data_IF_080187675376
#
_entry.id   IF_080187675376
#
_cell.length_a   1.000
_cell.length_b   1.000
_cell.length_c   1.000
_cell.angle_alpha   90.00
_cell.angle_beta   90.00
_cell.angle_gamma   90.00
#
_symmetry.space_group_name_H-M   'P 1'
#
loop_
_entity.id
_entity.type
_entity.pdbx_description
1 polymer ?
#
# COMPACT_ATOMS: atom_id res chain seq x y z
N UNK A 1 78.05 47.50 -28.16
CA UNK A 1 77.81 46.07 -27.47
C UNK A 1 77.16 46.59 -26.43
N UNK A 2 75.44 46.42 -26.61
CA UNK A 2 74.79 46.52 -25.19
C UNK A 2 73.57 45.15 -25.43
N UNK A 3 73.62 44.69 -24.52
CA UNK A 3 72.97 43.43 -24.16
C UNK A 3 72.06 43.89 -23.37
N UNK A 4 70.25 43.92 -24.04
CA UNK A 4 69.39 44.17 -23.88
C UNK A 4 68.92 42.91 -22.77
N UNK A 5 68.41 42.53 -21.29
CA UNK A 5 68.14 41.87 -20.34
C UNK A 5 66.34 42.15 -20.65
N UNK A 6 65.47 41.24 -21.21
CA UNK A 6 64.17 41.33 -20.97
C UNK A 6 63.87 40.25 -19.76
N UNK A 7 63.03 41.10 -19.07
CA UNK A 7 62.51 40.51 -17.75
C UNK A 7 61.48 40.16 -18.11
N UNK A 8 60.85 39.12 -17.99
CA UNK A 8 59.43 38.63 -18.73
C UNK A 8 58.91 38.28 -17.01
N UNK A 9 57.63 39.03 -16.50
CA UNK A 9 56.90 39.48 -15.44
C UNK A 9 55.92 37.57 -16.02
N UNK A 10 55.98 36.71 -15.77
CA UNK A 10 54.66 36.00 -15.30
C UNK A 10 53.66 36.74 -14.00
N UNK A 11 52.62 37.02 -14.69
CA UNK A 11 51.74 37.20 -13.99
C UNK A 11 50.61 35.40 -13.43
N UNK A 12 50.61 35.22 -12.76
CA UNK A 12 50.31 33.97 -12.25
C UNK A 12 48.77 34.60 -11.93
N UNK A 13 47.69 33.89 -13.20
CA UNK A 13 45.89 34.20 -12.95
C UNK A 13 45.88 32.95 -12.33
N UNK A 14 45.76 33.18 -10.52
CA UNK A 14 44.44 32.45 -10.02
C UNK A 14 43.35 31.96 -9.76
N UNK A 15 42.97 31.12 -11.11
CA UNK A 15 42.03 31.35 -11.54
C UNK A 15 41.44 30.21 -10.04
N UNK A 16 40.67 31.02 -9.20
CA UNK A 16 39.70 30.50 -8.06
C UNK A 16 38.24 29.71 -8.83
N UNK A 17 38.55 28.44 -9.45
CA UNK A 17 37.27 27.49 -9.50
C UNK A 17 36.73 27.49 -8.53
N UNK A 18 35.76 28.66 -8.18
CA UNK A 18 34.26 28.09 -7.40
C UNK A 18 33.92 26.88 -7.98
N UNK A 19 34.49 25.77 -7.37
CA UNK A 19 33.74 23.91 -7.34
C UNK A 19 32.14 24.78 -7.27
N UNK A 20 31.47 24.47 -8.24
CA UNK A 20 29.66 24.71 -8.32
C UNK A 20 29.14 22.84 -7.66
N UNK A 21 29.68 22.77 -6.34
CA UNK A 21 29.21 21.54 -5.86
C UNK A 21 27.82 22.06 -5.33
N UNK A 22 26.85 23.19 -5.57
CA UNK A 22 25.70 23.24 -4.77
C UNK A 22 24.89 22.66 -5.84
N UNK A 23 24.98 22.45 -7.07
CA UNK A 23 24.27 22.66 -8.39
C UNK A 23 23.63 21.06 -8.29
N UNK A 24 24.29 20.18 -8.12
CA UNK A 24 23.91 18.31 -7.83
C UNK A 24 23.52 18.01 -6.68
N UNK A 25 23.68 18.52 -5.90
CA UNK A 25 23.27 18.11 -4.35
C UNK A 25 21.51 18.49 -4.60
N UNK A 26 20.88 19.91 -4.98
CA UNK A 26 19.79 20.59 -5.12
C UNK A 26 18.97 19.60 -6.49
N UNK A 27 19.94 18.93 -7.55
CA UNK A 27 18.37 18.18 -8.23
C UNK A 27 18.39 16.41 -7.74
N UNK A 28 19.43 16.45 -6.60
CA UNK A 28 19.01 14.94 -5.96
C UNK A 28 17.92 14.86 -5.13
N UNK A 29 17.84 16.34 -4.02
CA UNK A 29 16.54 16.81 -3.31
C UNK A 29 15.56 17.39 -3.19
N UNK A 30 15.19 17.11 -4.85
CA UNK A 30 14.10 17.74 -5.20
C UNK A 30 13.28 16.45 -6.05
N UNK A 31 13.30 14.94 -5.78
CA UNK A 31 12.78 14.36 -6.01
C UNK A 31 11.44 14.24 -5.39
N UNK A 32 10.10 13.88 -5.46
CA UNK A 32 9.05 13.25 -4.45
C UNK A 32 8.83 11.92 -4.24
N UNK A 33 9.23 11.70 -2.57
CA UNK A 33 9.63 10.30 -2.44
C UNK A 33 8.39 10.14 -0.77
N UNK A 34 8.31 9.32 -0.57
CA UNK A 34 7.38 8.78 -0.20
C UNK A 34 7.29 7.66 1.16
N UNK A 35 7.37 7.90 2.66
CA UNK A 35 7.33 6.90 3.57
C UNK A 35 5.95 6.37 3.95
N UNK A 36 5.54 5.44 3.67
CA UNK A 36 4.32 4.32 3.92
C UNK A 36 4.57 3.67 5.37
N UNK A 37 3.51 3.94 6.03
CA UNK A 37 3.33 2.92 7.40
C UNK A 37 1.75 2.58 6.80
N UNK A 38 1.72 1.16 7.58
CA UNK A 38 0.26 0.98 7.27
C UNK A 38 0.15 0.11 8.75
N UNK A 39 -0.94 0.59 8.67
CA UNK A 39 -1.79 0.29 10.49
C UNK A 39 -1.86 -0.77 10.79
N UNK A 40 -1.79 -1.20 12.12
CA UNK A 40 -1.67 -2.67 12.61
C UNK A 40 -2.89 -3.29 12.82
N UNK A 41 -4.23 -2.97 12.02
CA UNK A 41 -5.87 -3.80 12.72
C UNK A 41 -5.55 -5.40 12.70
N UNK A 42 -4.64 -5.92 11.69
CA UNK A 42 -5.07 -7.19 11.71
C UNK A 42 -3.35 -8.35 12.05
N UNK A 43 -4.02 -9.56 12.50
CA UNK A 43 -3.48 -10.77 12.65
C UNK A 43 -3.43 -11.91 11.22
N UNK A 44 -2.41 -11.81 10.45
CA UNK A 44 -2.46 -12.20 9.18
C UNK A 44 -1.41 -12.45 7.56
N UNK A 45 -1.50 -12.90 7.06
CA UNK A 45 -0.88 -12.63 5.42
C UNK A 45 -1.63 -11.09 5.26
N UNK A 46 -1.12 -10.20 5.30
CA UNK A 46 -1.55 -8.83 5.66
C UNK A 46 -1.07 -8.42 5.25
N UNK A 47 -0.91 -7.13 4.36
CA UNK A 47 0.12 -5.78 4.16
C UNK A 47 0.75 -5.24 5.23
N UNK A 48 1.82 -5.25 5.38
CA UNK A 48 2.26 -4.46 6.36
C UNK A 48 3.64 -3.18 6.05
N UNK A 49 3.54 -2.23 7.20
CA UNK A 49 4.72 -1.56 6.83
C UNK A 49 6.36 -2.53 6.24
N UNK A 50 6.48 -4.14 6.86
CA UNK A 50 7.45 -4.39 6.75
C UNK A 50 7.23 -5.01 5.06
N UNK A 51 6.58 -5.56 4.66
CA UNK A 51 5.77 -6.63 3.49
C UNK A 51 6.01 -5.14 2.05
N UNK A 52 5.60 -4.40 2.72
CA UNK A 52 4.87 -3.30 1.56
C UNK A 52 6.56 -2.92 0.47
N UNK A 53 6.54 -3.37 -0.43
CA UNK A 53 7.45 -3.28 -1.33
C UNK A 53 7.67 -2.67 -2.49
N UNK A 54 6.39 -1.88 -2.71
CA UNK A 54 5.57 -1.28 -3.90
C UNK A 54 4.42 -0.99 -3.89
N UNK A 55 4.15 0.62 -4.14
CA UNK A 55 2.89 0.93 -4.30
C UNK A 55 2.72 1.67 -5.63
N UNK A 56 1.65 2.28 -6.08
CA UNK A 56 1.04 2.85 -6.77
C UNK A 56 0.49 3.97 -6.43
N UNK A 57 1.42 5.72 -7.40
CA UNK A 57 0.84 6.84 -6.56
C UNK A 57 0.39 7.55 -7.81
N UNK A 58 -1.00 8.53 -7.58
CA UNK A 58 -1.30 9.16 -8.57
C UNK A 58 -1.21 10.78 -7.85
N UNK A 59 -0.84 11.84 -8.69
CA UNK A 59 -0.31 12.55 -8.39
C UNK A 59 -1.27 13.97 -9.19
N UNK A 60 -2.30 15.02 -8.62
CA UNK A 60 -2.75 15.69 -8.62
C UNK A 60 -2.33 17.32 -8.31
N UNK A 61 -2.96 17.95 -9.36
CA UNK A 61 -2.24 19.10 -9.12
C UNK A 61 -3.85 19.84 -7.67
N UNK A 62 -3.44 21.02 -6.89
CA UNK A 62 -4.84 22.03 -6.35
C UNK A 62 -6.19 21.92 -7.39
N UNK A 63 -6.21 22.42 -8.47
CA UNK A 63 -7.63 22.35 -9.52
C UNK A 63 -7.67 21.06 -9.83
N UNK A 64 -9.15 20.60 -9.47
CA UNK A 64 -9.41 19.42 -9.31
C UNK A 64 -9.17 18.35 -10.85
N UNK A 65 -9.40 19.02 -12.16
CA UNK A 65 -8.91 18.65 -13.43
C UNK A 65 -7.67 18.44 -13.93
N UNK A 66 -6.92 19.05 -12.75
CA UNK A 66 -5.34 19.16 -13.56
C UNK A 66 -4.58 17.85 -12.68
N UNK A 67 -3.97 16.73 -13.68
CA UNK A 67 -3.70 15.45 -13.13
C UNK A 67 -2.06 15.97 -13.50
N UNK A 68 -0.88 15.64 -12.19
CA UNK A 68 0.35 15.35 -12.65
C UNK A 68 1.08 14.36 -13.23
N UNK A 69 0.63 13.21 -12.45
CA UNK A 69 0.29 11.92 -13.39
C UNK A 69 -0.23 10.97 -12.90
N UNK A 70 -0.54 9.74 -13.31
CA UNK A 70 -1.19 8.60 -12.86
C UNK A 70 -0.36 7.94 -12.77
N UNK A 71 -0.74 6.47 -11.69
CA UNK A 71 -0.54 5.63 -11.83
C UNK A 71 0.97 4.88 -11.78
N UNK A 72 1.54 5.85 -11.11
CA UNK A 72 3.36 6.02 -10.91
C UNK A 72 4.07 4.84 -10.27
N UNK A 73 4.17 4.10 -10.71
CA UNK A 73 5.49 2.76 -9.44
C UNK A 73 6.38 3.05 -8.25
N UNK A 74 6.11 3.40 -7.33
CA UNK A 74 7.09 3.40 -6.20
C UNK A 74 7.71 2.15 -5.95
N UNK A 75 8.81 2.11 -5.35
CA UNK A 75 9.19 1.25 -4.90
C UNK A 75 10.38 1.54 -3.70
N UNK A 76 10.33 0.38 -2.54
CA UNK A 76 10.78 0.69 -1.70
C UNK A 76 12.67 0.54 -1.92
N UNK A 77 13.32 1.45 -1.41
CA UNK A 77 14.77 1.76 -1.50
C UNK A 77 15.71 1.58 -0.45
N UNK A 78 16.83 0.55 -1.41
CA UNK A 78 17.60 -0.47 -0.66
C UNK A 78 18.05 0.31 0.07
N UNK A 79 18.33 -0.42 1.45
CA UNK A 79 19.14 0.31 2.61
C UNK A 79 18.50 1.65 3.22
N UNK A 80 17.17 1.96 2.91
CA UNK A 80 16.86 3.03 3.52
C UNK A 80 16.05 2.31 4.31
N UNK A 81 15.37 3.09 5.51
CA UNK A 81 14.51 3.03 6.88
C UNK A 81 13.28 2.37 6.35
N UNK A 82 12.64 3.21 5.17
CA UNK A 82 11.31 2.92 4.23
C UNK A 82 11.08 3.81 3.51
N UNK A 83 11.98 4.41 2.84
CA UNK A 83 11.70 5.24 1.77
C UNK A 83 11.77 4.57 0.32
N UNK A 84 10.45 4.83 -0.27
CA UNK A 84 10.03 4.80 -1.42
C UNK A 84 10.20 5.48 -2.93
N UNK A 85 11.14 5.23 -3.63
CA UNK A 85 11.37 6.03 -4.73
C UNK A 85 10.05 5.90 -5.96
N UNK A 86 10.23 6.53 -6.75
CA UNK A 86 9.43 6.49 -8.05
C UNK A 86 10.19 5.92 -8.88
N UNK A 87 9.67 5.34 -10.04
CA UNK A 87 9.96 4.46 -11.48
C UNK A 87 10.50 5.38 -12.22
N UNK A 88 10.00 6.65 -12.17
CA UNK A 88 10.71 7.73 -13.27
C UNK A 88 10.86 8.64 -12.29
N UNK A 89 11.57 10.05 -11.88
CA UNK A 89 12.10 11.06 -11.23
C UNK A 89 10.65 11.80 -11.18
N UNK A 90 9.66 12.30 -10.26
CA UNK A 90 9.16 13.25 -10.14
C UNK A 90 9.33 14.69 -9.28
N UNK A 91 9.23 15.20 -9.88
CA UNK A 91 10.09 16.85 -9.43
C UNK A 91 8.93 17.90 -8.42
N UNK A 92 9.43 18.72 -7.64
CA UNK A 92 8.14 19.61 -7.25
C UNK A 92 8.17 21.33 -8.02
N UNK A 93 7.46 21.56 -8.01
CA UNK A 93 7.18 22.67 -9.11
C UNK A 93 6.94 23.99 -7.94
N UNK A 94 7.39 24.85 -7.87
CA UNK A 94 7.41 26.19 -7.05
C UNK A 94 5.92 26.69 -7.26
N UNK A 95 5.08 27.02 -5.96
CA UNK A 95 3.99 27.79 -6.03
C UNK A 95 2.84 26.79 -5.96
N UNK A 96 2.97 25.31 -6.58
CA UNK A 96 1.96 24.21 -6.58
C UNK A 96 1.51 23.95 -5.08
N UNK A 97 0.40 22.85 -5.38
CA UNK A 97 0.21 22.56 -3.96
C UNK A 97 -0.61 20.75 -4.54
N UNK A 98 -0.59 19.57 -4.25
CA UNK A 98 -0.69 18.45 -4.63
C UNK A 98 -1.07 17.91 -3.81
N UNK A 99 -2.17 16.38 -4.46
CA UNK A 99 -2.67 16.13 -4.08
C UNK A 99 -2.09 14.27 -4.32
N UNK A 100 -1.42 13.59 -3.47
CA UNK A 100 -1.10 12.08 -3.89
C UNK A 100 -2.11 11.67 -3.29
N UNK A 101 -2.31 10.05 -4.34
CA UNK A 101 -3.05 9.17 -3.83
C UNK A 101 -2.63 7.98 -4.10
N UNK A 102 -2.37 7.41 -2.86
CA UNK A 102 -1.35 6.26 -3.29
C UNK A 102 -2.07 4.20 -2.95
N UNK A 103 -2.12 3.58 -3.31
CA UNK A 103 -2.70 2.37 -3.87
C UNK A 103 -1.37 1.04 -3.64
N UNK A 104 -1.87 0.36 -3.01
CA UNK A 104 -1.35 -1.37 -3.12
C UNK A 104 -2.36 -2.43 -3.14
N UNK A 105 -1.85 -3.40 -3.74
CA UNK A 105 -0.96 -4.02 -4.10
C UNK A 105 -0.44 -3.38 -5.81
N UNK A 106 0.27 -4.26 -6.40
CA UNK A 106 0.03 -4.14 -7.70
C UNK A 106 -1.16 -3.38 -8.63
N UNK A 107 -0.82 -2.96 -9.46
CA UNK A 107 -1.54 -2.23 -10.59
C UNK A 107 -2.54 -3.51 -11.33
N UNK A 108 -1.52 -4.89 -11.44
CA UNK A 108 -2.26 -5.86 -12.32
C UNK A 108 -3.12 -6.60 -11.35
N UNK A 109 -2.70 -6.32 -9.92
CA UNK A 109 -3.68 -6.81 -9.42
C UNK A 109 -5.20 -6.63 -8.81
N UNK A 110 -5.31 -5.02 -9.36
CA UNK A 110 -6.29 -4.35 -8.81
C UNK A 110 -7.98 -4.43 -9.08
N UNK A 111 -9.08 -4.40 -8.47
CA UNK A 111 -10.45 -4.78 -8.83
C UNK A 111 -10.59 -3.50 -10.23
N UNK A 112 -10.97 -4.81 -11.25
CA UNK A 112 -11.27 -3.71 -12.65
C UNK A 112 -12.76 -3.23 -12.10
N UNK A 113 -12.62 -1.71 -13.05
CA UNK A 113 -13.30 -0.61 -13.05
C UNK A 113 -12.71 0.18 -11.47
N UNK A 114 -11.51 -0.21 -11.02
CA UNK A 114 -10.72 0.84 -9.86
C UNK A 114 -10.67 1.86 -10.43
N UNK A 115 -11.32 3.37 -10.18
CA UNK A 115 -11.40 4.45 -10.77
C UNK A 115 -10.36 5.58 -9.14
N UNK A 116 -9.54 6.45 -9.81
CA UNK A 116 -8.53 7.15 -9.12
C UNK A 116 -8.69 8.46 -9.36
N UNK A 117 -9.58 9.54 -8.48
CA UNK A 117 -9.22 10.74 -8.84
C UNK A 117 -8.75 11.37 -7.68
N UNK A 118 -8.65 13.04 -7.82
CA UNK A 118 -8.14 13.74 -7.07
C UNK A 118 -8.89 13.65 -5.61
N UNK A 119 -10.76 13.38 -5.75
CA UNK A 119 -11.54 13.23 -4.41
C UNK A 119 -11.13 11.68 -3.58
N UNK A 120 -11.27 10.95 -4.68
CA UNK A 120 -11.63 10.02 -4.23
C UNK A 120 -10.93 8.46 -5.16
N UNK A 121 -11.31 7.23 -4.33
CA UNK A 121 -10.75 6.14 -5.09
C UNK A 121 -12.12 5.36 -4.98
N UNK A 122 -12.80 5.14 -6.24
CA UNK A 122 -14.01 4.22 -6.48
C UNK A 122 -13.79 2.77 -6.89
N UNK A 123 -14.88 1.74 -6.75
CA UNK A 123 -15.59 0.58 -7.74
C UNK A 123 -16.29 0.46 -7.57
N UNK A 124 -17.24 0.63 -8.54
CA UNK A 124 -18.82 0.16 -8.67
C UNK A 124 -18.84 -1.02 -8.52
N UNK A 125 -18.53 -1.76 -8.75
CA UNK A 125 -18.18 -3.76 -8.89
C UNK A 125 -16.92 -4.55 -8.17
N UNK A 126 -16.85 -3.72 -7.38
CA UNK A 126 -15.63 -4.44 -5.75
C UNK A 126 -16.46 -6.04 -5.43
N UNK A 127 -15.76 -7.20 -6.25
CA UNK A 127 -15.58 -7.99 -5.20
C UNK A 127 -14.32 -8.87 -5.01
N UNK A 128 -13.64 -9.26 -3.93
CA UNK A 128 -12.89 -10.01 -3.44
C UNK A 128 -12.82 -11.51 -4.17
N UNK A 129 -11.57 -12.08 -4.78
CA UNK A 129 -11.22 -13.23 -4.83
C UNK A 129 -11.84 -14.15 -4.27
N UNK A 130 -12.80 -15.17 -4.17
CA UNK A 130 -13.68 -16.48 -3.77
C UNK A 130 -12.79 -17.14 -3.28
N UNK A 131 -11.50 -17.50 -4.33
CA UNK A 131 -10.31 -18.24 -3.44
C UNK A 131 -8.98 -17.79 -2.67
N UNK A 132 -9.62 -17.98 -0.98
CA UNK A 132 -8.92 -17.20 -0.25
C UNK A 132 -7.07 -16.93 -0.31
N UNK A 133 -6.33 -17.73 -1.09
CA UNK A 133 -5.26 -17.57 -1.97
C UNK A 133 -4.88 -16.56 -2.69
N UNK A 134 -5.98 -16.07 -3.61
CA UNK A 134 -5.77 -15.07 -4.26
C UNK A 134 -5.87 -14.37 -3.70
N UNK A 135 -6.91 -13.77 -2.80
CA UNK A 135 -6.84 -12.38 -1.97
C UNK A 135 -6.14 -11.57 -1.73
N UNK A 136 -6.31 -10.69 -2.65
CA UNK A 136 -5.34 -9.17 -2.46
C UNK A 136 -5.46 -8.47 -1.21
N UNK A 137 -4.90 -7.67 -0.47
CA UNK A 137 -5.26 -7.28 0.21
C UNK A 137 -4.63 -5.28 0.11
N UNK A 138 -6.09 -5.01 -0.60
CA UNK A 138 -5.82 -3.92 -0.65
C UNK A 138 -6.02 -2.15 0.27
N UNK A 139 -4.95 -2.18 0.24
CA UNK A 139 -4.53 -0.34 0.91
C UNK A 139 -4.67 0.71 0.30
N UNK A 140 -4.92 1.87 1.13
CA UNK A 140 -5.01 3.11 0.27
C UNK A 140 -4.77 4.21 0.86
N UNK A 141 -4.12 5.24 0.84
CA UNK A 141 -4.22 6.78 1.71
C UNK A 141 -3.50 7.65 0.28
N UNK A 142 -3.98 8.80 1.25
CA UNK A 142 -4.00 10.38 0.37
C UNK A 142 -3.63 11.34 1.05
N UNK A 143 -2.52 11.75 0.65
CA UNK A 143 -1.41 13.12 1.07
C UNK A 143 -1.20 14.27 0.58
N UNK A 144 -2.03 15.59 0.85
CA UNK A 144 -1.74 17.18 0.65
C UNK A 144 -0.12 17.44 0.72
N UNK A 145 0.24 18.12 -0.15
CA UNK A 145 1.70 18.48 0.21
C UNK A 145 2.16 19.40 -1.11
N UNK A 146 2.79 20.60 -1.10
CA UNK A 146 3.17 21.80 -1.50
C UNK A 146 5.20 21.67 -1.34
N UNK A 147 5.60 22.43 -2.17
CA UNK A 147 7.20 22.74 -2.40
C UNK A 147 8.25 22.98 -0.88
N UNK A 148 7.40 23.01 0.25
CA UNK A 148 8.09 23.58 1.39
C UNK A 148 8.16 22.14 2.53
N UNK A 149 7.90 20.73 1.48
CA UNK A 149 8.04 19.24 1.67
C UNK A 149 8.96 19.29 1.16
N UNK A 150 9.75 19.75 0.20
CA UNK A 150 10.64 19.95 -0.29
C UNK A 150 11.85 18.75 0.44
N UNK A 151 12.29 18.24 -0.20
CA UNK A 151 13.37 17.62 0.11
C UNK A 151 13.05 16.61 2.04
N UNK A 152 12.07 16.23 2.26
CA UNK A 152 11.53 15.50 2.59
C UNK A 152 10.66 14.44 2.10
N UNK A 153 10.38 13.28 3.09
CA UNK A 153 9.49 12.22 2.37
C UNK A 153 8.01 12.32 2.86
N UNK A 154 7.52 12.18 2.24
CA UNK A 154 6.19 12.17 2.51
C UNK A 154 5.62 10.84 3.21
N UNK A 155 4.62 11.17 4.49
CA UNK A 155 3.88 10.52 4.83
C UNK A 155 3.06 9.54 4.29
N UNK A 156 2.40 8.73 4.53
CA UNK A 156 1.38 7.75 4.13
C UNK A 156 1.28 6.79 4.99
N UNK A 157 0.00 7.30 5.79
CA UNK A 157 -0.68 6.17 6.79
C UNK A 157 -1.74 5.31 6.04
N UNK A 158 -1.41 4.54 4.85
CA UNK A 158 -1.92 3.40 4.34
C UNK A 158 -3.27 2.53 5.43
N UNK A 159 -4.40 2.47 5.04
CA UNK A 159 -5.68 2.12 5.57
C UNK A 159 -6.31 0.40 4.79
N UNK A 160 -5.98 -0.59 5.48
CA UNK A 160 -6.87 -1.77 4.59
C UNK A 160 -8.65 -1.34 5.04
N UNK A 161 -8.57 -1.49 2.88
CA UNK A 161 -10.29 -1.24 2.72
C UNK A 161 -11.36 -2.52 2.98
N UNK A 162 -10.58 -3.58 3.37
CA UNK A 162 -11.32 -5.42 3.85
C UNK A 162 -11.20 -5.58 4.98
N UNK A 163 -12.29 -6.49 5.82
CA UNK A 163 -12.11 -6.54 6.83
C UNK A 163 -11.65 -8.04 6.79
N UNK A 164 -10.67 -8.29 7.89
CA UNK A 164 -10.17 -9.74 7.90
C UNK A 164 -11.19 -10.28 8.97
N UNK A 165 -11.00 -11.67 8.46
CA UNK A 165 -11.87 -12.54 9.33
C UNK A 165 -10.74 -13.91 10.02
N UNK A 166 -10.81 -13.92 11.11
CA UNK A 166 -9.55 -15.09 12.03
C UNK A 166 -11.14 -15.53 12.42
N UNK A 167 -10.77 -17.32 12.12
CA UNK A 167 -11.89 -18.06 12.98
C UNK A 167 -10.82 -18.64 14.02
N UNK A 168 -10.96 -19.10 15.38
CA UNK A 168 -10.73 -19.65 16.23
C UNK A 168 -12.02 -20.64 16.86
N UNK A 169 -11.27 -21.88 17.44
CA UNK A 169 -11.60 -23.18 17.51
C UNK A 169 -11.68 -24.02 18.81
N UNK A 170 -12.26 -24.17 19.56
CA UNK A 170 -12.04 -25.26 21.20
C UNK A 170 -12.96 -26.23 21.26
N UNK A 171 -12.62 -27.49 21.46
CA UNK A 171 -13.75 -28.29 21.95
C UNK A 171 -13.50 -28.19 23.56
N UNK A 172 -14.54 -28.37 23.71
CA UNK A 172 -15.18 -27.79 25.55
C UNK A 172 -15.84 -29.31 25.82
N UNK A 173 -15.87 -30.10 25.13
CA UNK A 173 -15.76 -31.54 25.68
C UNK A 173 -14.69 -32.71 25.99
N UNK A 174 -14.49 -32.78 27.08
CA UNK A 174 -13.58 -33.88 27.40
C UNK A 174 -13.68 -35.52 26.71
N UNK A 175 -14.92 -36.05 26.37
CA UNK A 175 -15.20 -37.12 25.62
C UNK A 175 -15.23 -37.32 24.68
N UNK A 176 -15.50 -36.19 23.77
CA UNK A 176 -15.05 -36.32 22.29
C UNK A 176 -13.86 -35.45 21.49
N UNK A 177 -14.13 -35.88 20.60
CA UNK A 177 -12.55 -35.57 19.54
C UNK A 177 -13.33 -35.46 18.51
N UNK A 178 -13.30 -33.93 17.79
CA UNK A 178 -13.81 -33.47 16.39
C UNK A 178 -12.84 -33.66 15.69
N UNK A 179 -13.14 -33.70 14.54
CA UNK A 179 -12.35 -33.35 13.24
C UNK A 179 -12.88 -32.50 12.06
N UNK A 180 -12.10 -31.18 12.29
CA UNK A 180 -13.34 -30.32 11.49
C UNK A 180 -12.26 -30.04 9.66
N UNK A 181 -13.30 -30.70 8.99
CA UNK A 181 -12.86 -30.64 7.81
C UNK A 181 -12.85 -29.26 6.41
N UNK A 182 -13.94 -28.41 7.25
CA UNK A 182 -13.71 -27.00 6.30
C UNK A 182 -14.69 -26.33 7.69
N UNK A 183 -14.68 -25.06 6.79
CA UNK A 183 -14.93 -23.93 7.32
C UNK A 183 -16.02 -22.81 6.92
N UNK A 184 -16.85 -22.57 6.72
CA UNK A 184 -17.69 -21.92 5.91
C UNK A 184 -18.22 -20.65 6.38
N UNK A 185 -18.29 -19.86 5.66
CA UNK A 185 -18.84 -18.15 5.94
C UNK A 185 -20.46 -18.26 4.74
N UNK A 186 -21.35 -18.24 5.35
CA UNK A 186 -22.64 -17.84 3.95
C UNK A 186 -22.90 -16.81 4.44
N UNK A 187 -24.11 -16.68 3.29
CA UNK A 187 -24.68 -15.29 3.11
C UNK A 187 -24.22 -14.08 3.60
N UNK A 188 -23.32 -13.61 2.69
CA UNK A 188 -22.53 -12.39 2.73
C UNK A 188 -22.57 -12.04 1.31
N UNK A 189 -22.40 -10.48 1.30
CA UNK A 189 -22.60 -9.83 0.18
C UNK A 189 -20.98 -10.11 0.05
N UNK A 190 -21.16 -10.38 -1.32
CA UNK A 190 -19.74 -11.13 -1.65
C UNK A 190 -19.18 -9.87 -2.98
N UNK A 191 -20.24 -8.39 -3.42
CA UNK A 191 -19.59 -7.67 -4.11
C UNK A 191 -20.56 -6.57 -3.65
N UNK A 192 -20.03 -5.34 -3.65
CA UNK A 192 -20.55 -3.60 -3.34
C UNK A 192 -19.72 -2.89 -3.92
N UNK A 193 -20.51 -1.43 -3.91
CA UNK A 193 -19.43 -0.26 -4.37
C UNK A 193 -18.67 -0.20 -3.66
N UNK A 194 -17.65 0.38 -3.99
CA UNK A 194 -16.70 1.15 -2.91
C UNK A 194 -16.30 2.21 -2.84
N UNK A 195 -15.99 3.44 -1.92
CA UNK A 195 -15.64 4.70 -2.16
C UNK A 195 -14.82 4.70 -0.96
N UNK A 196 -13.48 5.50 -1.05
CA UNK A 196 -12.68 5.76 -0.14
C UNK A 196 -12.55 7.86 -0.14
N UNK A 197 -13.04 8.37 0.21
CA UNK A 197 -12.48 10.18 -0.19
C UNK A 197 -10.97 10.28 0.75
N UNK A 198 -10.42 11.13 -0.17
CA UNK A 198 -9.25 11.36 0.11
C UNK A 198 -8.52 12.69 0.92
N UNK A 199 -10.44 12.84 1.23
CA UNK A 199 -10.39 14.35 2.25
C UNK A 199 -10.36 13.83 3.70
N UNK A 200 -11.61 13.30 3.51
CA UNK A 200 -11.77 12.16 5.42
C UNK A 200 -11.46 10.98 5.48
N UNK A 201 -10.21 10.70 4.32
CA UNK A 201 -9.74 9.13 4.86
C UNK A 201 -10.54 8.07 5.02
N UNK A 202 -12.06 8.21 4.68
CA UNK A 202 -12.81 7.16 5.02
C UNK A 202 -13.69 6.38 4.24
N UNK A 203 -13.40 4.84 3.92
CA UNK A 203 -14.01 4.16 3.52
C UNK A 203 -15.75 3.70 3.28
N UNK A 204 -16.27 3.88 2.19
CA UNK A 204 -17.76 3.58 2.55
C UNK A 204 -17.91 2.12 1.49
N UNK A 205 -19.00 1.51 1.72
CA UNK A 205 -19.54 0.00 1.08
C UNK A 205 -21.09 0.56 0.87
N UNK A 206 -21.47 0.45 0.04
CA UNK A 206 -22.78 0.71 -0.77
C UNK A 206 -23.10 -0.52 -1.65
N UNK A 207 -24.63 -0.75 -1.20
CA UNK A 207 -25.09 -2.09 -2.15
C UNK A 207 -25.39 -1.86 -3.47
N UNK A 208 -25.22 -2.77 -4.08
CA UNK A 208 -25.63 -2.65 -5.88
C UNK A 208 -27.00 -3.46 -6.12
N UNK A 209 -27.51 -2.62 -6.53
CA UNK A 209 -28.94 -2.93 -7.03
C UNK A 209 -28.89 -4.40 -7.75
N UNK A 210 -29.84 -5.69 -6.87
CA UNK A 210 -29.97 -6.93 -7.65
C UNK A 210 -29.00 -8.01 -7.35
N UNK A 211 -27.91 -7.12 -6.08
CA UNK A 211 -27.04 -8.37 -5.64
C UNK A 211 -27.64 -8.62 -4.28
N UNK A 212 -27.60 -10.16 -4.89
CA UNK A 212 -27.69 -10.84 -3.07
C UNK A 212 -26.83 -11.25 -2.46
N UNK A 213 -27.29 -11.48 -1.18
CA UNK A 213 -26.16 -12.26 -0.24
C UNK A 213 -26.01 -13.68 0.12
N UNK A 214 -25.76 -13.89 -1.42
CA UNK A 214 -25.70 -15.46 -1.41
C UNK A 214 -23.70 -16.21 -1.66
N UNK A 215 -23.01 -15.22 -1.29
CA UNK A 215 -21.51 -15.53 -1.68
C UNK A 215 -21.53 -16.52 -0.51
N UNK A 216 -20.66 -17.59 -0.94
CA UNK A 216 -20.62 -18.09 0.48
C UNK A 216 -18.45 -18.04 0.18
N UNK A 217 -18.07 -18.04 1.52
CA UNK A 217 -16.45 -18.45 1.23
C UNK A 217 -16.19 -19.76 1.71
N UNK A 218 -15.29 -20.18 1.24
CA UNK A 218 -15.04 -21.94 2.06
C UNK A 218 -14.13 -21.97 2.11
N UNK A 219 -13.23 -22.68 2.89
CA UNK A 219 -11.78 -23.12 3.59
C UNK A 219 -11.84 -24.35 3.97
N UNK A 220 -11.37 -25.59 2.71
CA UNK A 220 -11.63 -26.81 3.13
C UNK A 220 -10.02 -27.29 3.82
N UNK A 221 -9.86 -28.28 4.36
CA UNK A 221 -8.73 -28.24 4.77
C UNK A 221 -7.98 -29.93 4.36
N UNK A 222 -6.92 -29.57 3.59
CA UNK A 222 -6.14 -31.07 3.17
C UNK A 222 -6.11 -31.87 3.99
N UNK A 223 -6.18 -31.45 5.25
CA UNK A 223 -5.66 -32.69 6.13
C UNK A 223 -6.71 -32.22 7.69
N UNK A 224 -7.53 -33.11 7.97
CA UNK A 224 -8.78 -32.34 8.98
C UNK A 224 -7.81 -31.53 10.46
N UNK A 225 -8.46 -30.48 10.94
CA UNK A 225 -7.74 -30.60 12.05
C UNK A 225 -8.55 -31.41 13.69
N UNK A 226 -7.47 -32.16 13.73
CA UNK A 226 -8.09 -32.72 15.37
C UNK A 226 -8.38 -32.26 16.23
N UNK A 227 -9.44 -31.69 17.02
CA UNK A 227 -9.38 -30.77 18.00
C UNK A 227 -9.93 -32.27 19.15
N UNK A 228 -8.84 -32.26 20.21
CA UNK A 228 -9.24 -33.13 20.99
C UNK A 228 -9.81 -32.51 21.93
N UNK A 229 -11.08 -32.48 22.92
CA UNK A 229 -11.32 -32.40 24.20
C UNK A 229 -10.62 -32.11 25.16
N UNK A 230 -9.50 -33.20 25.77
CA UNK A 230 -8.82 -33.17 26.51
C UNK A 230 -7.73 -31.46 26.32
N UNK A 231 -7.52 -30.99 25.20
CA UNK A 231 -6.70 -29.65 25.08
C UNK A 231 -7.49 -28.87 24.95
N UNK A 232 -7.16 -27.87 26.38
CA UNK A 232 -7.66 -26.32 26.45
C UNK A 232 -7.47 -25.06 25.51
N UNK A 233 -6.21 -25.49 24.62
CA UNK A 233 -6.01 -24.55 23.64
C UNK A 233 -6.59 -24.53 22.89
N UNK A 234 -7.32 -22.81 22.37
CA UNK A 234 -7.68 -22.51 20.76
C UNK A 234 -6.71 -23.01 19.84
N UNK A 235 -7.52 -23.63 18.60
CA UNK A 235 -6.48 -23.55 17.67
C UNK A 235 -7.26 -22.53 16.79
N UNK A 236 -6.87 -22.18 16.00
CA UNK A 236 -6.16 -21.12 14.83
C UNK A 236 -6.41 -21.66 14.11
N UNK A 237 -8.03 -21.67 13.12
CA UNK A 237 -7.79 -22.76 11.93
C UNK A 237 -6.99 -21.36 10.99
N UNK A 238 -6.39 -22.18 10.22
CA UNK A 238 -5.72 -21.70 9.18
C UNK A 238 -5.47 -22.83 7.39
N UNK A 239 -5.54 -22.25 5.97
CA UNK A 239 -5.23 -22.90 5.37
C UNK A 239 -4.18 -23.40 4.99
N UNK A 240 -4.33 -25.07 4.88
CA UNK A 240 -3.26 -25.75 5.05
C UNK A 240 -2.12 -26.26 4.36
N UNK A 241 -1.80 -25.01 3.73
CA UNK A 241 -0.54 -24.90 2.26
C UNK A 241 0.03 -23.87 2.70
N UNK A 242 -0.49 -22.94 3.77
CA UNK A 242 0.66 -21.85 3.91
C UNK A 242 1.13 -22.42 5.38
N UNK A 243 2.55 -22.46 5.42
CA UNK A 243 3.09 -22.01 6.74
C UNK A 243 3.06 -20.91 7.83
N UNK A 244 1.48 -20.05 7.75
CA UNK A 244 1.70 -18.81 8.27
C UNK A 244 1.43 -19.19 9.09
N UNK A 245 2.19 -18.35 10.42
CA UNK A 245 2.08 -18.96 11.60
C UNK A 245 0.87 -17.97 12.43
N UNK A 246 0.04 -17.25 11.45
CA UNK A 246 -1.02 -16.48 12.41
C UNK A 246 -2.36 -16.65 11.48
N UNK A 247 -2.67 -18.05 11.64
CA UNK A 247 -4.00 -18.11 10.63
C UNK A 247 -5.01 -17.02 9.93
N UNK A 248 -5.07 -16.79 8.84
CA UNK A 248 -5.38 -16.60 8.15
C UNK A 248 -6.64 -16.89 7.60
N UNK A 249 -8.16 -16.33 7.41
CA UNK A 249 -9.26 -16.88 6.97
C UNK A 249 -9.82 -16.47 5.55
N UNK A 250 -10.44 -15.16 6.30
CA UNK A 250 -10.95 -14.43 4.74
C UNK A 250 -10.74 -13.02 4.64
N UNK A 251 -10.79 -12.92 3.43
CA UNK A 251 -10.84 -10.51 3.73
C UNK A 251 -12.11 -10.88 2.74
N UNK A 252 -13.27 -10.25 3.68
CA UNK A 252 -14.40 -9.65 3.36
C UNK A 252 -14.47 -8.39 3.23
N UNK A 253 -15.80 -7.88 2.55
CA UNK A 253 -16.42 -6.82 2.02
C UNK A 253 -17.09 -6.53 3.28
N UNK A 254 -16.84 -5.39 4.14
CA UNK A 254 -17.46 -5.20 5.58
C UNK A 254 -19.07 -4.74 5.50
N UNK A 255 -19.55 -6.30 6.56
CA UNK A 255 -21.02 -5.94 6.39
C UNK A 255 -21.86 -5.37 7.15
N UNK A 256 -22.65 -4.24 6.79
CA UNK A 256 -22.79 -3.22 7.67
C UNK A 256 -24.38 -3.55 7.72
#
# INVERSE_FOLDING_TARGET
MKKAFYMMAAAAIALSSCSSEETTDVAKSSAITFRPTVGLNSRGVEMTTNNLNEMWVSGFYQKADEVYFTDMKYTKEKGTANTFIPSSPVFWQEGRTYKFVAISPAKSEWPAGLNITREEVTCDNFAPNSTISDQKDLIVDAVEANAEQWGKDLTLNFKHILSQIQIKVKNGNENLVYNIKAVRINSVVGKKKFAYSTSTKNCTWSNIEGVNSDTKYELTFANPYKLDGKNTTELTLTSADEKVSNGVVDRIIPQS
#
